data_IF_672001173794
#
_entry.id   IF_672001173794
#
_cell.length_a   1.000
_cell.length_b   1.000
_cell.length_c   1.000
_cell.angle_alpha   90.00
_cell.angle_beta   90.00
_cell.angle_gamma   90.00
#
_symmetry.space_group_name_H-M   'P 1'
#
loop_
_entity.id
_entity.type
_entity.pdbx_description
1 polymer ?
#
# COMPACT_ATOMS: atom_id res chain seq x y z
N UNK A 1 29.38 -37.88 29.70
CA UNK A 1 28.61 -38.32 29.15
C UNK A 1 28.01 -36.70 28.88
N UNK A 2 27.85 -36.39 28.13
CA UNK A 2 27.65 -36.59 26.53
C UNK A 2 26.32 -36.99 26.25
N UNK A 3 25.56 -36.58 25.57
CA UNK A 3 25.14 -35.29 24.05
C UNK A 3 24.04 -34.78 24.28
N UNK A 4 24.62 -33.66 23.56
CA UNK A 4 24.06 -33.15 22.17
C UNK A 4 22.98 -33.64 21.63
N UNK A 5 22.27 -32.55 21.26
CA UNK A 5 21.09 -32.22 19.84
C UNK A 5 20.97 -30.77 19.75
N UNK A 6 21.69 -30.05 18.78
CA UNK A 6 21.56 -29.12 18.60
C UNK A 6 20.71 -29.13 17.05
N UNK A 7 19.61 -28.42 16.84
CA UNK A 7 18.81 -28.30 15.67
C UNK A 7 19.14 -26.94 14.99
N UNK A 8 20.31 -26.24 14.64
CA UNK A 8 20.05 -24.80 13.75
C UNK A 8 19.54 -25.34 12.42
N UNK A 9 18.95 -24.50 12.18
CA UNK A 9 17.93 -24.49 10.93
C UNK A 9 18.51 -23.49 10.40
N UNK A 10 19.73 -23.49 9.55
CA UNK A 10 20.58 -23.15 8.76
C UNK A 10 19.24 -22.28 7.25
N UNK A 11 19.19 -21.38 7.11
CA UNK A 11 17.93 -20.95 6.28
C UNK A 11 19.05 -20.39 4.97
N UNK A 12 19.37 -20.77 3.87
CA UNK A 12 20.53 -20.02 2.87
C UNK A 12 19.32 -19.36 2.26
N UNK A 13 19.52 -18.10 1.81
CA UNK A 13 19.29 -17.42 0.64
C UNK A 13 19.95 -17.63 -0.65
N UNK A 14 19.70 -17.08 -1.74
CA UNK A 14 20.04 -17.91 -3.12
C UNK A 14 21.21 -17.01 -3.41
N UNK A 15 21.92 -15.72 -2.59
CA UNK A 15 22.94 -15.17 -2.69
C UNK A 15 23.69 -15.38 -1.03
N UNK A 16 24.45 -15.87 -1.04
CA UNK A 16 25.35 -16.29 0.21
C UNK A 16 25.72 -15.04 1.23
N UNK A 17 25.31 -13.72 1.42
CA UNK A 17 25.58 -12.76 2.31
C UNK A 17 24.59 -12.77 3.76
N UNK A 18 25.46 -13.31 4.71
CA UNK A 18 25.32 -13.08 6.25
C UNK A 18 24.30 -12.20 6.60
N UNK A 19 23.01 -11.89 6.74
CA UNK A 19 22.00 -11.12 7.05
C UNK A 19 22.41 -10.91 8.63
N UNK A 20 22.64 -9.25 9.07
CA UNK A 20 23.50 -8.88 10.63
C UNK A 20 22.28 -9.11 11.64
N UNK A 21 22.30 -9.73 12.69
CA UNK A 21 21.42 -9.75 13.56
C UNK A 21 20.06 -8.61 13.53
N UNK A 22 21.00 -7.26 13.54
CA UNK A 22 19.88 -5.98 13.85
C UNK A 22 19.58 -6.49 12.13
N UNK A 23 19.57 -6.72 10.84
CA UNK A 23 18.69 -6.53 9.68
C UNK A 23 17.87 -7.61 9.58
N UNK A 24 17.59 -8.77 10.43
CA UNK A 24 16.27 -9.58 10.65
C UNK A 24 15.68 -9.24 11.68
N UNK A 25 15.87 -8.64 12.67
CA UNK A 25 15.16 -7.57 13.53
C UNK A 25 14.45 -6.42 13.35
N UNK A 26 14.91 -5.91 12.08
CA UNK A 26 13.87 -5.03 10.88
C UNK A 26 12.50 -5.40 10.34
N UNK A 27 13.04 -6.86 10.51
CA UNK A 27 11.78 -7.49 9.25
C UNK A 27 11.05 -8.40 10.30
N UNK A 28 10.85 -8.38 11.45
CA UNK A 28 10.24 -9.01 12.90
C UNK A 28 9.08 -7.89 13.46
N UNK A 29 10.02 -6.75 13.60
CA UNK A 29 9.10 -5.84 14.28
C UNK A 29 7.79 -5.08 13.53
N UNK A 30 6.50 -5.80 14.35
CA UNK A 30 4.95 -4.80 14.15
C UNK A 30 5.84 -3.36 13.35
N UNK A 31 4.71 -2.80 12.71
CA UNK A 31 4.32 -1.05 12.89
C UNK A 31 4.54 -0.58 13.60
N UNK A 32 3.46 -0.92 14.72
CA UNK A 32 3.28 -0.59 16.19
C UNK A 32 4.48 -0.27 17.00
N UNK A 33 5.46 -1.28 16.77
CA UNK A 33 6.52 -0.63 17.67
C UNK A 33 7.48 -0.22 17.27
N UNK A 34 7.10 0.41 15.23
CA UNK A 34 8.22 1.33 15.02
C UNK A 34 7.48 2.62 14.65
N UNK A 35 6.87 3.09 15.71
CA UNK A 35 6.22 4.51 15.50
C UNK A 35 7.38 5.50 15.98
N UNK A 36 7.45 6.53 14.83
CA UNK A 36 8.14 7.79 15.37
C UNK A 36 7.74 8.60 15.98
N UNK A 37 8.37 9.81 16.85
CA UNK A 37 7.56 10.91 17.70
C UNK A 37 6.73 11.44 16.29
N UNK A 38 7.58 12.05 15.54
CA UNK A 38 7.13 12.66 14.55
C UNK A 38 5.35 11.97 14.10
N UNK A 39 5.52 10.75 14.19
CA UNK A 39 3.89 10.00 13.77
C UNK A 39 3.08 10.29 14.89
N UNK A 40 3.49 10.31 16.28
CA UNK A 40 2.78 10.32 17.26
C UNK A 40 2.21 11.87 17.61
N UNK A 41 3.18 13.28 17.15
CA UNK A 41 2.67 14.30 17.19
C UNK A 41 1.83 14.65 16.23
N UNK A 42 1.78 14.03 15.28
CA UNK A 42 0.50 14.34 14.23
C UNK A 42 -0.69 13.60 14.34
N UNK A 43 -0.88 12.17 15.24
CA UNK A 43 -2.04 11.52 15.47
C UNK A 43 -2.67 12.63 16.62
N UNK A 44 -1.78 13.42 17.32
CA UNK A 44 -2.34 13.58 18.37
C UNK A 44 -2.87 15.23 18.11
N UNK A 45 -2.16 15.63 17.30
CA UNK A 45 -2.27 17.15 16.56
C UNK A 45 -4.08 16.47 15.81
N UNK A 46 -3.83 15.48 15.31
CA UNK A 46 -5.94 15.21 14.22
C UNK A 46 -6.65 14.94 15.36
N UNK A 47 -6.21 14.37 16.35
CA UNK A 47 -7.27 14.04 17.27
C UNK A 47 -7.83 15.49 17.69
N UNK A 48 -7.01 16.39 18.16
CA UNK A 48 -7.52 17.93 18.56
C UNK A 48 -8.83 18.58 17.76
N UNK A 49 -8.69 18.11 16.49
CA UNK A 49 -9.42 18.64 15.32
C UNK A 49 -11.03 18.36 15.40
N UNK A 50 -11.16 17.11 16.57
CA UNK A 50 -12.27 16.40 16.16
C UNK A 50 -13.25 16.13 17.76
N UNK A 51 -13.47 17.53 19.17
CA UNK A 51 -13.12 17.56 20.30
C UNK A 51 -14.07 16.68 20.84
N UNK A 52 -15.15 16.47 19.99
CA UNK A 52 -16.99 15.85 20.62
C UNK A 52 -16.90 14.83 20.55
N UNK A 53 -16.10 13.45 19.48
CA UNK A 53 -15.91 12.53 19.24
C UNK A 53 -14.41 11.70 18.68
N UNK A 54 -13.77 11.08 19.61
CA UNK A 54 -12.18 10.46 19.27
C UNK A 54 -12.90 9.44 18.18
N UNK A 55 -13.92 9.15 18.18
CA UNK A 55 -14.34 8.02 16.50
C UNK A 55 -13.92 9.22 15.33
N UNK A 56 -14.54 10.09 15.62
CA UNK A 56 -14.55 10.94 14.52
C UNK A 56 -12.88 10.74 13.78
N UNK A 57 -12.21 10.91 14.48
CA UNK A 57 -10.12 10.96 14.07
C UNK A 57 -10.07 9.64 13.61
N UNK A 58 -11.02 8.51 13.00
CA UNK A 58 -10.46 7.26 12.84
C UNK A 58 -9.99 7.31 11.52
N UNK A 59 -10.61 7.65 10.41
CA UNK A 59 -10.32 7.90 8.60
C UNK A 59 -9.07 9.02 8.84
N UNK A 60 -8.58 9.92 9.54
CA UNK A 60 -7.44 10.42 9.46
C UNK A 60 -6.58 9.85 10.31
N UNK A 61 -6.89 8.97 11.41
CA UNK A 61 -5.18 8.12 11.64
C UNK A 61 -5.34 6.98 11.01
N UNK A 62 -5.76 6.76 10.31
CA UNK A 62 -5.66 5.55 8.99
C UNK A 62 -5.18 5.95 8.16
N UNK A 63 -5.53 7.35 7.26
CA UNK A 63 -4.20 7.55 6.36
C UNK A 63 -3.42 7.90 6.88
N UNK A 64 -2.55 8.63 8.01
CA UNK A 64 -1.11 8.91 9.06
C UNK A 64 -0.81 7.76 8.65
N UNK A 65 -1.31 6.60 9.14
CA UNK A 65 -0.74 5.51 9.34
C UNK A 65 0.07 4.75 8.15
N UNK A 66 -0.97 4.77 7.07
CA UNK A 66 -0.37 4.32 5.90
C UNK A 66 0.29 5.38 5.19
N UNK A 67 0.26 6.42 5.01
CA UNK A 67 1.21 7.14 4.66
C UNK A 67 2.73 7.36 5.30
N UNK A 68 2.83 7.24 6.74
CA UNK A 68 3.77 6.41 7.50
C UNK A 68 4.24 4.84 6.94
N UNK A 69 3.61 3.96 7.10
CA UNK A 69 3.70 2.95 6.59
C UNK A 69 3.94 1.89 5.11
N UNK A 70 3.26 2.96 4.92
CA UNK A 70 2.96 2.14 3.08
C UNK A 70 1.76 1.56 3.31
N UNK A 71 0.88 0.89 4.14
CA UNK A 71 -0.44 0.38 4.69
C UNK A 71 -0.39 0.00 6.24
N UNK A 72 -1.67 -1.09 6.26
CA UNK A 72 -1.94 -0.70 7.66
C UNK A 72 -1.86 -2.32 8.05
N UNK A 73 -1.28 -2.73 8.68
CA UNK A 73 -0.68 -4.31 9.68
C UNK A 73 -2.10 -4.33 10.73
N UNK A 74 -1.77 -5.81 11.48
CA UNK A 74 -3.09 -5.70 12.39
C UNK A 74 -2.22 -4.97 13.29
N UNK A 75 -0.97 -4.83 13.57
CA UNK A 75 -0.44 -3.86 14.88
C UNK A 75 -1.41 -2.51 14.94
N UNK A 76 -1.56 -1.97 13.57
CA UNK A 76 -1.76 -0.59 13.33
C UNK A 76 -3.48 -0.63 13.40
N UNK A 77 -3.91 -1.72 13.20
CA UNK A 77 -5.42 -1.71 13.81
C UNK A 77 -6.05 -1.27 15.17
N UNK A 78 -4.84 -2.78 15.81
CA UNK A 78 -5.06 -2.63 17.36
C UNK A 78 -4.58 -0.89 17.85
N UNK A 79 -3.40 -0.69 17.53
CA UNK A 79 -3.08 0.51 18.34
C UNK A 79 -3.73 1.91 17.96
N UNK A 80 -4.76 1.71 16.78
CA UNK A 80 -5.07 3.32 16.33
C UNK A 80 -6.87 2.94 17.15
N UNK A 81 -7.31 1.46 17.48
CA UNK A 81 -8.17 1.50 17.73
C UNK A 81 -8.20 1.50 19.44
N UNK A 82 -6.61 0.94 20.17
CA UNK A 82 -7.12 1.96 21.41
C UNK A 82 -6.54 2.85 21.84
N UNK A 83 -5.76 3.54 20.92
CA UNK A 83 -5.62 5.22 20.81
C UNK A 83 -7.05 6.06 20.62
N UNK A 84 -7.83 5.39 20.06
CA UNK A 84 -8.78 6.28 20.00
C UNK A 84 -10.75 5.57 21.21
N UNK A 85 -10.06 4.65 21.56
CA UNK A 85 -10.67 4.01 22.64
C UNK A 85 -11.85 2.81 21.97
N UNK A 86 -11.93 2.80 21.03
CA UNK A 86 -12.47 1.61 20.04
C UNK A 86 -12.11 0.16 19.99
N UNK A 87 -13.27 -0.53 19.39
CA UNK A 87 -12.55 -1.72 18.99
C UNK A 87 -12.39 -2.13 17.77
N UNK A 88 -11.51 -2.74 17.72
CA UNK A 88 -10.56 -3.45 16.60
C UNK A 88 -11.33 -3.56 15.23
N UNK A 89 -12.67 -4.04 15.66
CA UNK A 89 -13.54 -4.12 14.31
C UNK A 89 -14.00 -3.03 14.30
N UNK A 90 -14.01 -2.20 14.77
CA UNK A 90 -14.70 -1.34 14.30
C UNK A 90 -13.86 -0.38 13.27
N UNK A 91 -12.43 -0.78 13.25
CA UNK A 91 -11.34 0.04 12.63
C UNK A 91 -10.96 -0.87 11.30
N UNK A 92 -11.38 -1.97 11.73
CA UNK A 92 -11.24 -3.12 10.43
C UNK A 92 -12.87 -2.65 9.29
N UNK A 93 -13.42 -2.37 10.33
CA UNK A 93 -15.15 -1.69 9.20
C UNK A 93 -14.61 -0.93 8.48
N UNK A 94 -13.76 0.15 8.63
CA UNK A 94 -13.26 1.21 7.82
C UNK A 94 -12.36 0.78 6.74
N UNK A 95 -11.60 -0.12 7.58
CA UNK A 95 -10.60 -0.45 6.34
C UNK A 95 -11.00 -1.23 5.02
N UNK A 96 -12.21 -1.87 5.13
CA UNK A 96 -13.21 -2.78 4.58
C UNK A 96 -13.64 -2.38 3.88
N UNK A 97 -14.42 -0.95 4.20
CA UNK A 97 -15.62 -0.39 3.46
C UNK A 97 -14.64 0.86 2.71
N UNK A 98 -13.21 1.76 2.64
CA UNK A 98 -12.83 2.46 2.17
C UNK A 98 -11.59 1.78 1.33
N UNK A 99 -12.07 1.38 -0.20
CA UNK A 99 -10.83 0.77 -0.87
C UNK A 99 -9.38 1.33 -1.07
N UNK A 100 -9.72 2.62 -0.68
CA UNK A 100 -8.15 3.02 -0.23
C UNK A 100 -7.16 2.73 0.76
N UNK A 101 -7.77 2.13 1.68
CA UNK A 101 -7.15 1.43 2.93
C UNK A 101 -6.79 0.11 2.35
N UNK A 102 -5.61 -0.02 2.52
CA UNK A 102 -4.70 -1.97 2.22
C UNK A 102 -3.89 -2.12 3.21
N UNK A 103 -4.14 -3.56 3.47
CA UNK A 103 -3.21 -4.32 4.42
C UNK A 103 -2.28 -5.00 3.97
N UNK A 104 -2.41 -5.13 2.72
CA UNK A 104 -0.60 -5.59 2.19
C UNK A 104 0.14 -4.71 1.66
N UNK A 105 1.48 -4.76 2.28
CA UNK A 105 2.32 -3.76 1.35
C UNK A 105 2.30 -3.51 -0.45
N UNK A 106 2.09 -2.88 -0.68
CA UNK A 106 2.28 -2.27 -2.28
C UNK A 106 4.48 -2.05 -2.31
N UNK A 107 3.93 -2.61 -3.83
CA UNK A 107 5.15 -2.16 -4.39
C UNK A 107 5.49 -0.56 -3.93
N UNK A 108 6.70 -0.16 -4.42
CA UNK A 108 7.26 1.07 -4.25
C UNK A 108 6.30 2.25 -5.15
N UNK A 109 5.86 2.08 -6.40
CA UNK A 109 5.45 2.73 -7.17
C UNK A 109 4.18 2.08 -7.48
N UNK A 110 3.08 2.84 -7.09
CA UNK A 110 1.51 2.07 -7.22
C UNK A 110 0.84 3.43 -8.46
N UNK A 111 0.02 2.36 -9.60
CA UNK A 111 -0.04 2.53 -10.68
C UNK A 111 -1.12 2.13 -10.75
N UNK A 112 -2.50 3.47 -10.70
CA UNK A 112 -3.81 3.65 -10.89
C UNK A 112 -4.63 3.72 -12.06
N UNK A 113 -5.38 2.75 -12.83
CA UNK A 113 -5.73 3.25 -13.86
C UNK A 113 -7.16 3.39 -14.03
N UNK A 114 -7.67 4.52 -13.98
CA UNK A 114 -9.33 4.62 -14.37
C UNK A 114 -10.00 3.82 -15.37
N UNK A 115 -11.08 2.89 -14.46
CA UNK A 115 -11.84 2.07 -15.82
C UNK A 115 -13.35 3.21 -15.98
N UNK A 116 -13.80 3.92 -15.63
CA UNK A 116 -14.98 4.64 -15.86
C UNK A 116 -15.10 4.93 -17.32
N UNK A 117 -16.37 5.26 -17.46
CA UNK A 117 -16.93 5.11 -18.77
C UNK A 117 -15.94 5.95 -20.07
N UNK A 118 -15.46 7.40 -19.98
CA UNK A 118 -14.12 8.18 -20.27
C UNK A 118 -13.25 7.43 -20.63
N UNK A 119 -12.96 6.82 -19.35
CA UNK A 119 -11.16 6.24 -20.00
C UNK A 119 -11.40 5.09 -21.01
N UNK A 120 -12.56 4.12 -20.15
CA UNK A 120 -13.36 3.06 -21.12
C UNK A 120 -13.14 3.19 -22.47
N UNK A 121 -14.07 4.14 -22.51
CA UNK A 121 -14.11 4.38 -24.53
C UNK A 121 -12.54 5.39 -24.87
N UNK A 122 -11.79 5.55 -23.97
CA UNK A 122 -10.89 6.41 -24.74
C UNK A 122 -9.18 4.90 -24.78
N UNK A 123 -9.77 3.68 -24.32
CA UNK A 123 -8.96 2.67 -24.43
C UNK A 123 -8.14 2.42 -23.23
N UNK A 124 -8.41 2.84 -22.22
CA UNK A 124 -7.73 2.51 -20.39
C UNK A 124 -7.60 1.11 -20.35
N UNK A 125 -8.01 0.08 -21.19
CA UNK A 125 -7.88 -1.29 -20.32
C UNK A 125 -6.97 -1.95 -21.03
N UNK A 126 -6.73 -1.37 -22.32
CA UNK A 126 -5.36 -1.46 -23.45
C UNK A 126 -4.48 -0.93 -22.48
N UNK A 127 -4.38 0.27 -21.51
CA UNK A 127 -3.40 1.14 -20.91
C UNK A 127 -2.86 0.15 -19.99
N UNK A 128 -3.81 -0.52 -19.09
CA UNK A 128 -3.58 -0.47 -17.91
C UNK A 128 -3.05 -2.45 -18.16
N UNK A 129 -3.32 -3.15 -19.45
CA UNK A 129 -3.08 -4.67 -19.75
C UNK A 129 -1.50 -4.12 -19.72
N UNK A 130 -1.14 -3.07 -20.51
CA UNK A 130 0.19 -2.85 -21.17
C UNK A 130 1.03 -2.43 -19.73
N UNK A 131 0.34 -1.77 -18.36
CA UNK A 131 1.55 -1.95 -17.43
C UNK A 131 1.51 -3.20 -16.86
N UNK A 132 0.50 -4.04 -16.64
CA UNK A 132 0.77 -5.01 -15.97
C UNK A 132 1.72 -5.81 -16.78
N UNK A 133 1.63 -6.08 -18.22
CA UNK A 133 2.55 -6.84 -18.70
C UNK A 133 3.92 -6.23 -18.98
N UNK A 134 4.16 -5.20 -18.62
CA UNK A 134 5.89 -4.51 -18.85
C UNK A 134 6.46 -4.52 -17.50
N UNK A 135 5.19 -4.82 -15.96
CA UNK A 135 5.71 -4.85 -15.12
C UNK A 135 5.90 -6.21 -14.12
N UNK A 136 5.39 -7.41 -15.46
CA UNK A 136 5.01 -8.86 -14.73
C UNK A 136 4.10 -9.43 -13.99
N UNK A 137 3.01 -7.97 -13.88
CA UNK A 137 1.90 -8.48 -13.35
C UNK A 137 0.88 -9.45 -14.05
N UNK A 138 -0.23 -10.51 -13.62
CA UNK A 138 -1.18 -10.81 -14.09
C UNK A 138 -2.49 -9.90 -14.19
N UNK A 139 -3.00 -9.29 -15.26
CA UNK A 139 -3.91 -8.38 -15.49
C UNK A 139 -5.05 -8.48 -14.96
N UNK A 140 -5.37 -10.10 -14.50
CA UNK A 140 -6.69 -10.58 -13.98
C UNK A 140 -6.45 -10.68 -12.64
N UNK A 141 -5.21 -10.36 -12.22
CA UNK A 141 -5.48 -10.70 -10.60
C UNK A 141 -5.64 -9.12 -10.16
N UNK A 142 -7.09 -9.61 -9.29
CA UNK A 142 -7.31 -8.47 -8.58
C UNK A 142 -7.28 -9.13 -6.98
N UNK A 143 -6.71 -7.82 -6.27
CA UNK A 143 -6.49 -7.60 -4.75
C UNK A 143 -7.44 -7.15 -3.43
N UNK A 144 -8.26 -8.18 -3.08
CA UNK A 144 -9.05 -7.49 -1.83
C UNK A 144 -8.22 -7.01 -0.72
N UNK A 145 -7.91 -5.50 -0.26
CA UNK A 145 -7.45 -5.46 0.51
C UNK A 145 -5.60 -5.32 0.13
N UNK A 146 -5.46 -5.58 -0.91
CA UNK A 146 -3.98 -5.42 -1.74
C UNK A 146 -3.67 -5.03 -2.61
N UNK A 147 -3.02 -4.40 -3.55
CA UNK A 147 -2.59 -4.30 -5.09
C UNK A 147 -1.86 -5.32 -5.98
N UNK A 148 -2.19 -5.77 -6.89
CA UNK A 148 -1.23 -6.80 -7.71
C UNK A 148 0.30 -6.10 -7.70
N UNK A 149 1.47 -6.52 -7.30
CA UNK A 149 2.48 -6.53 -6.80
C UNK A 149 3.28 -7.43 -7.73
N UNK A 150 4.52 -6.53 -8.57
CA UNK A 150 5.26 -7.38 -9.62
C UNK A 150 6.19 -8.33 -8.81
N UNK A 151 7.06 -9.04 -9.12
CA UNK A 151 7.95 -9.87 -8.62
C UNK A 151 8.76 -9.50 -7.81
N UNK A 152 9.49 -8.21 -8.15
CA UNK A 152 10.64 -6.81 -7.76
C UNK A 152 10.27 -6.16 -6.64
N UNK A 153 8.94 -6.20 -6.47
CA UNK A 153 7.71 -5.61 -5.46
C UNK A 153 8.24 -3.93 -6.11
N UNK A 154 8.66 -3.91 -6.87
CA UNK A 154 8.63 -1.93 -7.51
C UNK A 154 7.76 -1.56 -7.94
N UNK A 155 6.53 -2.26 -8.59
CA UNK A 155 5.67 -1.73 -8.87
C UNK A 155 4.17 -1.91 -8.47
N UNK A 156 3.11 -1.60 -8.02
CA UNK A 156 1.60 -2.44 -7.99
C UNK A 156 1.04 -1.98 -9.18
N UNK A 157 -0.25 -2.04 -9.73
CA UNK A 157 -0.93 -1.96 -10.72
C UNK A 157 -2.35 -2.60 -10.37
N UNK A 158 -3.34 -1.44 -10.76
CA UNK A 158 -4.84 -1.23 -10.43
C UNK A 158 -5.62 -0.92 -11.11
N UNK A 159 -6.93 -1.07 -11.42
CA UNK A 159 -7.80 -0.06 -11.38
C UNK A 159 -8.27 0.68 -10.69
N UNK A 160 -8.85 1.69 -10.82
CA UNK A 160 -9.88 2.18 -10.12
C UNK A 160 -11.01 3.04 -10.92
N UNK A 161 -11.94 3.81 -9.79
CA UNK A 161 -13.00 4.13 -10.46
C UNK A 161 -12.66 5.33 -10.53
N UNK A 162 -13.57 6.37 -10.66
CA UNK A 162 -13.16 7.61 -11.70
C UNK A 162 -12.50 8.96 -10.73
N UNK A 163 -11.44 8.77 -11.45
CA UNK A 163 -10.11 9.96 -10.91
C UNK A 163 -10.59 11.83 -11.65
N UNK A 164 -12.10 11.83 -11.69
CA UNK A 164 -12.51 13.12 -11.98
C UNK A 164 -11.67 13.88 -12.84
N UNK A 165 -11.17 13.61 -13.86
CA UNK A 165 -10.27 14.26 -15.04
C UNK A 165 -11.07 13.53 -16.56
N UNK A 166 -11.94 13.37 -16.49
CA UNK A 166 -12.87 13.29 -18.03
C UNK A 166 -12.15 13.66 -19.23
N UNK A 167 -12.38 15.15 -19.05
CA UNK A 167 -12.00 15.69 -20.47
C UNK A 167 -10.97 15.30 -20.91
N UNK A 168 -9.65 14.63 -20.28
CA UNK A 168 -8.33 14.68 -20.71
C UNK A 168 -7.98 13.01 -20.91
N UNK A 169 -9.07 12.53 -20.55
CA UNK A 169 -9.11 10.73 -20.58
C UNK A 169 -7.61 9.92 -22.15
N UNK A 170 -7.61 8.61 -21.34
CA UNK A 170 -7.18 8.16 -20.48
C UNK A 170 -6.53 8.87 -19.93
N UNK A 171 -7.03 8.79 -17.86
CA UNK A 171 -6.07 8.85 -17.00
C UNK A 171 -5.52 7.71 -15.72
N UNK A 172 -4.29 8.19 -15.33
CA UNK A 172 -3.97 7.44 -14.06
C UNK A 172 -3.14 8.35 -13.14
N UNK A 173 -3.47 7.68 -11.82
CA UNK A 173 -2.61 7.90 -10.75
C UNK A 173 -1.51 7.35 -10.53
N UNK A 174 -0.03 7.83 -10.58
CA UNK A 174 1.20 7.36 -10.00
C UNK A 174 1.47 7.93 -8.92
N UNK A 175 1.50 6.79 -7.74
CA UNK A 175 1.86 7.41 -6.32
C UNK A 175 0.46 8.39 -6.12
N UNK A 176 1.13 9.89 -6.24
CA UNK A 176 -0.12 11.10 -6.07
C UNK A 176 -0.07 11.76 -7.06
N UNK A 177 0.72 11.38 -8.08
CA UNK A 177 0.51 12.52 -9.18
C UNK A 177 -0.16 11.78 -10.36
N UNK A 178 -1.89 12.80 -10.76
CA UNK A 178 -2.25 12.48 -11.85
C UNK A 178 -1.47 13.11 -12.98
N UNK A 179 -1.74 11.83 -14.12
CA UNK A 179 -1.06 11.41 -15.33
C UNK A 179 -2.24 12.00 -16.58
N UNK A 180 -2.58 12.89 -17.11
CA UNK A 180 -3.67 13.32 -17.86
C UNK A 180 -2.90 12.43 -19.29
N UNK A 181 -4.10 12.11 -20.65
CA UNK A 181 -4.11 11.74 -21.87
C UNK A 181 -2.68 10.66 -22.08
N UNK A 182 -3.03 9.77 -21.01
CA UNK A 182 -2.12 8.97 -21.10
C UNK A 182 -2.49 7.63 -22.60
N UNK A 183 -1.46 7.53 -23.78
CA UNK A 183 -0.91 6.78 -24.02
C UNK A 183 -0.58 4.98 -23.66
N UNK A 184 -0.51 4.36 -25.03
CA UNK A 184 0.10 2.68 -24.88
C UNK A 184 1.38 3.41 -25.38
N UNK A 185 2.15 4.40 -25.90
CA UNK A 185 3.23 4.86 -25.95
C UNK A 185 4.33 5.59 -24.75
N UNK A 186 3.03 5.98 -23.94
CA UNK A 186 3.72 6.63 -22.54
C UNK A 186 4.10 5.78 -21.27
N UNK A 187 3.44 4.31 -21.51
CA UNK A 187 3.20 3.51 -20.43
C UNK A 187 5.18 3.10 -20.11
N UNK A 188 6.23 3.15 -21.23
CA UNK A 188 7.16 2.33 -21.07
C UNK A 188 8.13 3.82 -20.02
N UNK A 189 7.03 5.21 -20.90
CA UNK A 189 7.99 6.28 -20.30
C UNK A 189 8.01 6.14 -18.59
N UNK A 190 6.74 6.00 -18.05
CA UNK A 190 5.72 6.01 -17.17
C UNK A 190 7.09 5.47 -16.29
N UNK A 191 6.95 4.01 -16.32
CA UNK A 191 7.41 3.11 -16.00
C UNK A 191 8.76 3.40 -15.72
N UNK A 192 9.79 3.66 -16.59
CA UNK A 192 11.28 3.61 -16.09
C UNK A 192 11.26 5.52 -15.26
N UNK A 193 10.69 6.12 -15.60
CA UNK A 193 10.51 7.03 -14.41
C UNK A 193 10.70 7.13 -12.97
N UNK A 194 9.76 5.82 -12.84
CA UNK A 194 9.14 5.86 -11.28
C UNK A 194 9.53 4.61 -11.16
N UNK A 195 10.46 3.77 -11.74
CA UNK A 195 11.54 2.46 -11.44
C UNK A 195 12.65 2.63 -10.19
#
# INVERSE_FOLDING_TARGET
MDQRAHNTIEQTSSHGELLSHDDVLGSTLSQAERITSGLLDKVEEAITHYPVSKRSAALPLLHLWQNHFGFIDESGVEWIAAKLDLNSISILELITFYPWFRQKAPGKTIIRVCRTLSCALAGSYEIHEKFCKSTGIDPTCEGHHGIPTSPDAKFSVEFVECLASCGSAPVCLVNKDLVERVSLQDVEDIIKKNS
#
